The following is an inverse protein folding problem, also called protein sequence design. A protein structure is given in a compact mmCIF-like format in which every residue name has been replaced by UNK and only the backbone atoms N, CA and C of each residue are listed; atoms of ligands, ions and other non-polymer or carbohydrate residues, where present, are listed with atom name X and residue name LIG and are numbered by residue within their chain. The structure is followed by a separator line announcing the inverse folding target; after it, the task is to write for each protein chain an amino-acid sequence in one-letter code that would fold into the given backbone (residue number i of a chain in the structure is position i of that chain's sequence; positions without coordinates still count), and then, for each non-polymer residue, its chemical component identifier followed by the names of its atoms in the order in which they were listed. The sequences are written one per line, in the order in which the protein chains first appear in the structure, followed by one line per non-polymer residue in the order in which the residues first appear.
data_IF_481954699457
#
_entry.id   IF_481954699457
#
_cell.length_a   1.000
_cell.length_b   1.000
_cell.length_c   1.000
_cell.angle_alpha   90.00
_cell.angle_beta   90.00
_cell.angle_gamma   90.00
#
_symmetry.space_group_name_H-M   'P 1'
#
loop_
_entity.id
_entity.type
_entity.pdbx_description
1 polymer ?
#
# COMPACT_ATOMS: atom_id res chain seq x y z
N UNK A 1 26.23 -39.46 19.40
CA UNK A 1 24.33 -39.73 19.34
C UNK A 1 23.76 -38.14 19.05
N UNK A 2 23.30 -38.03 17.95
CA UNK A 2 22.73 -37.07 16.57
C UNK A 2 21.51 -37.20 16.83
N UNK A 3 20.78 -36.00 17.54
CA UNK A 3 19.58 -35.81 17.39
C UNK A 3 18.92 -35.43 15.99
N UNK A 4 17.81 -35.62 15.39
CA UNK A 4 17.86 -35.83 14.12
C UNK A 4 17.08 -34.37 13.76
N UNK A 5 16.94 -33.84 12.90
CA UNK A 5 16.55 -32.78 12.41
C UNK A 5 15.16 -32.95 12.17
N UNK A 6 14.23 -31.69 13.23
CA UNK A 6 12.81 -31.52 13.09
C UNK A 6 12.82 -30.40 11.85
N UNK A 7 12.51 -31.15 10.46
CA UNK A 7 11.16 -30.66 10.01
C UNK A 7 11.41 -29.16 9.85
N UNK A 8 11.97 -28.91 9.00
CA UNK A 8 11.53 -27.45 8.12
C UNK A 8 10.47 -28.09 7.24
N UNK A 9 9.59 -27.17 7.00
CA UNK A 9 8.22 -26.95 5.77
C UNK A 9 6.55 -26.88 7.02
N UNK A 10 6.00 -26.19 7.41
CA UNK A 10 5.15 -26.24 7.19
C UNK A 10 4.40 -24.32 6.81
N UNK A 11 4.25 -24.37 5.43
CA UNK A 11 3.37 -22.92 4.95
C UNK A 11 2.56 -22.66 5.93
N UNK A 12 2.73 -21.58 6.98
CA UNK A 12 2.15 -21.27 7.24
C UNK A 12 1.23 -20.16 6.62
N UNK A 13 0.04 -20.99 5.73
CA UNK A 13 -1.04 -20.13 5.06
C UNK A 13 -1.62 -19.65 5.94
N UNK A 14 -2.35 -18.40 5.92
CA UNK A 14 -3.42 -18.15 7.35
C UNK A 14 -4.38 -18.65 6.88
N UNK A 15 -4.60 -19.27 8.67
CA UNK A 15 -5.93 -20.53 8.21
C UNK A 15 -7.21 -20.04 7.88
N UNK A 16 -7.48 -20.17 6.74
CA UNK A 16 -8.39 -19.89 5.53
C UNK A 16 -9.30 -19.49 6.91
N UNK A 17 -10.25 -19.52 7.60
CA UNK A 17 -11.24 -18.97 8.91
C UNK A 17 -10.90 -18.02 9.15
N UNK A 18 -9.85 -17.26 9.61
CA UNK A 18 -9.63 -15.75 10.21
C UNK A 18 -9.50 -14.90 8.65
N UNK A 19 -9.04 -15.41 7.91
CA UNK A 19 -9.38 -14.68 6.35
C UNK A 19 -10.99 -14.37 5.72
N UNK A 20 -11.83 -15.43 6.10
CA UNK A 20 -13.12 -15.28 6.18
C UNK A 20 -13.69 -14.53 7.26
N UNK A 21 -13.34 -14.63 8.34
CA UNK A 21 -13.86 -14.13 9.50
C UNK A 21 -13.40 -12.64 9.60
N UNK A 22 -12.25 -12.23 8.89
CA UNK A 22 -12.10 -10.53 8.63
C UNK A 22 -12.69 -10.04 7.73
N UNK A 23 -13.16 -11.10 6.49
CA UNK A 23 -14.02 -10.88 5.27
C UNK A 23 -15.38 -10.18 5.88
N UNK A 24 -15.99 -11.14 6.81
CA UNK A 24 -17.27 -11.31 6.94
C UNK A 24 -17.36 -10.17 8.00
N UNK A 25 -16.69 -9.59 8.52
CA UNK A 25 -16.75 -8.37 9.67
C UNK A 25 -16.46 -7.18 8.56
N UNK A 26 -15.41 -7.23 7.94
CA UNK A 26 -15.14 -6.08 6.49
C UNK A 26 -16.38 -5.65 6.05
N UNK A 27 -17.28 -6.80 5.44
CA UNK A 27 -18.77 -6.80 4.95
C UNK A 27 -19.56 -5.98 5.57
N UNK A 28 -19.87 -6.90 7.16
CA UNK A 28 -20.47 -6.01 8.20
C UNK A 28 -20.23 -4.43 8.75
N UNK A 29 -18.89 -4.61 8.47
CA UNK A 29 -18.51 -3.05 9.23
C UNK A 29 -18.96 -1.95 7.66
N UNK A 30 -19.12 -2.35 6.37
CA UNK A 30 -19.33 -1.07 5.22
C UNK A 30 -21.00 -1.40 4.98
N UNK A 31 -21.17 -2.44 5.28
CA UNK A 31 -23.04 -2.86 4.88
C UNK A 31 -23.68 -2.61 6.12
N UNK A 32 -23.41 -2.64 7.15
CA UNK A 32 -24.34 -2.36 8.36
C UNK A 32 -23.99 -0.74 8.94
N UNK A 33 -24.88 0.27 7.85
CA UNK A 33 -24.77 1.59 8.56
C UNK A 33 -25.31 1.89 9.81
N UNK A 34 -24.40 1.94 10.99
CA UNK A 34 -24.91 1.90 12.28
C UNK A 34 -23.70 2.22 13.14
N UNK A 35 -23.62 3.39 12.91
CA UNK A 35 -22.56 3.95 14.17
C UNK A 35 -22.61 3.81 15.85
N UNK A 36 -23.61 3.39 16.24
CA UNK A 36 -24.13 3.58 17.83
C UNK A 36 -23.73 1.94 18.07
N UNK A 37 -23.77 0.92 17.35
CA UNK A 37 -22.83 -0.75 17.56
C UNK A 37 -21.50 -0.60 18.03
N UNK A 38 -21.01 0.27 17.55
CA UNK A 38 -19.11 0.47 16.74
C UNK A 38 -18.29 0.82 17.94
N UNK A 39 -19.21 2.22 18.76
CA UNK A 39 -18.18 3.03 19.59
C UNK A 39 -17.17 1.77 20.47
N UNK A 40 -17.66 0.70 21.23
CA UNK A 40 -17.14 -0.13 22.22
C UNK A 40 -16.07 -1.60 21.27
N UNK A 41 -16.99 -2.43 20.29
CA UNK A 41 -16.72 -3.89 19.98
C UNK A 41 -15.25 -2.99 18.68
N UNK A 42 -16.07 -2.33 18.25
CA UNK A 42 -15.19 -2.07 16.73
C UNK A 42 -14.14 -0.87 17.07
N UNK A 43 -13.85 -0.44 18.40
CA UNK A 43 -12.38 0.19 18.68
C UNK A 43 -11.32 -0.90 18.88
N UNK A 44 -11.81 -1.82 19.85
CA UNK A 44 -10.93 -3.04 20.47
C UNK A 44 -10.65 -3.93 19.43
N UNK A 45 -11.58 -4.30 18.40
CA UNK A 45 -11.28 -5.12 17.07
C UNK A 45 -10.22 -4.49 16.61
N UNK A 46 -10.35 -2.94 16.19
CA UNK A 46 -9.30 -2.40 15.39
C UNK A 46 -7.81 -2.11 15.59
N UNK A 47 -8.07 -1.83 17.22
CA UNK A 47 -6.90 -2.08 18.29
C UNK A 47 -6.23 -3.01 18.00
N UNK A 48 -6.85 -3.83 18.15
CA UNK A 48 -6.27 -5.68 17.88
C UNK A 48 -5.81 -6.11 16.80
N UNK A 49 -6.55 -5.76 15.32
CA UNK A 49 -6.51 -5.74 14.22
C UNK A 49 -5.04 -5.15 13.81
N UNK A 50 -4.70 -3.55 14.63
CA UNK A 50 -3.35 -3.05 14.44
C UNK A 50 -2.57 -3.94 15.38
N UNK A 51 -2.44 -4.33 15.94
CA UNK A 51 -1.43 -5.25 16.68
C UNK A 51 -1.20 -6.24 16.25
N UNK A 52 -2.19 -6.86 15.50
CA UNK A 52 -1.99 -8.50 14.83
C UNK A 52 -1.62 -8.18 13.45
N UNK A 53 -1.51 -7.11 12.61
CA UNK A 53 -1.12 -6.62 11.26
C UNK A 53 0.81 -6.14 11.85
N UNK A 54 0.68 -5.38 12.88
CA UNK A 54 1.83 -5.26 13.83
C UNK A 54 2.72 -6.54 13.45
N UNK A 55 2.36 -8.01 14.02
CA UNK A 55 2.69 -8.64 14.33
C UNK A 55 2.62 -9.98 13.07
N UNK A 56 1.42 -9.68 12.12
CA UNK A 56 1.83 -10.21 10.54
C UNK A 56 2.61 -9.93 9.64
N UNK A 57 3.02 -8.60 9.36
CA UNK A 57 4.38 -7.33 9.14
C UNK A 57 5.24 -8.01 9.85
N UNK A 58 5.50 -8.60 10.94
CA UNK A 58 6.41 -8.87 12.08
C UNK A 58 6.60 -10.61 12.60
N UNK A 59 6.08 -11.35 11.84
CA UNK A 59 6.45 -12.81 11.86
C UNK A 59 5.43 -13.58 10.72
N UNK A 60 6.22 -13.38 9.53
CA UNK A 60 7.95 -13.65 9.45
C UNK A 60 8.89 -12.29 9.02
N UNK A 61 8.32 -11.12 9.54
CA UNK A 61 9.23 -10.50 9.45
C UNK A 61 10.10 -10.00 7.92
N UNK A 62 9.48 -9.91 6.73
CA UNK A 62 10.53 -9.84 5.89
C UNK A 62 10.66 -8.41 5.37
N UNK A 63 9.27 -7.56 5.68
CA UNK A 63 9.58 -5.90 5.49
C UNK A 63 10.66 -5.19 6.05
N UNK A 64 11.46 -4.78 5.28
CA UNK A 64 12.85 -4.21 5.58
C UNK A 64 12.77 -2.72 5.37
N UNK A 65 12.91 -2.09 6.74
CA UNK A 65 12.19 -0.66 7.25
C UNK A 65 13.80 -0.58 7.16
N UNK A 66 13.81 0.85 5.96
CA UNK A 66 15.39 1.51 5.94
C UNK A 66 14.62 2.61 7.12
N UNK A 67 15.32 2.23 7.99
CA UNK A 67 15.52 3.19 9.17
C UNK A 67 16.43 4.35 8.61
N UNK A 68 16.79 4.28 7.88
CA UNK A 68 18.01 5.47 8.06
C UNK A 68 17.62 6.96 7.07
N UNK A 69 17.57 7.99 7.90
CA UNK A 69 17.54 9.01 7.22
C UNK A 69 18.19 9.37 6.04
N UNK A 70 17.94 10.59 5.26
CA UNK A 70 18.91 11.02 4.60
C UNK A 70 19.90 11.85 4.72
N UNK A 71 21.02 12.14 4.58
CA UNK A 71 22.15 12.67 5.31
C UNK A 71 21.41 14.64 5.30
N UNK A 72 20.51 14.37 4.36
CA UNK A 72 19.81 15.99 4.83
C UNK A 72 18.51 15.87 5.89
N UNK A 73 18.46 14.65 6.93
CA UNK A 73 17.47 14.88 7.72
C UNK A 73 16.00 14.57 7.46
N UNK A 74 15.65 14.32 6.32
CA UNK A 74 14.24 13.74 5.67
C UNK A 74 14.25 11.94 5.19
N UNK A 75 12.98 11.61 5.47
CA UNK A 75 13.00 10.34 4.08
C UNK A 75 12.47 10.66 3.16
N UNK A 76 13.09 10.14 1.77
CA UNK A 76 12.26 9.97 0.86
C UNK A 76 11.22 8.42 0.68
N UNK A 77 10.30 8.75 0.48
CA UNK A 77 9.25 7.69 -0.03
C UNK A 77 7.85 7.98 -1.13
N UNK A 78 8.31 6.89 -2.16
CA UNK A 78 7.33 6.36 -3.36
C UNK A 78 5.57 5.95 -3.08
N UNK A 79 5.11 7.00 -3.89
CA UNK A 79 3.64 6.52 -4.14
C UNK A 79 2.86 6.16 -5.57
N UNK A 80 2.58 4.91 -5.41
CA UNK A 80 1.30 5.18 -6.87
C UNK A 80 -0.02 4.65 -6.23
N UNK A 81 -0.50 5.36 -7.42
CA UNK A 81 -1.85 5.22 -7.30
C UNK A 81 -2.54 4.44 -8.62
N UNK A 82 -3.18 3.22 -8.75
CA UNK A 82 -3.93 2.93 -9.50
C UNK A 82 -5.35 2.66 -9.22
N UNK A 83 -5.65 3.50 -10.01
CA UNK A 83 -7.24 3.90 -10.00
C UNK A 83 -8.24 3.26 -11.61
N UNK A 84 -7.57 2.01 -11.92
CA UNK A 84 -7.96 1.59 -12.97
C UNK A 84 -8.51 2.04 -13.96
N UNK A 85 -7.69 3.73 -14.01
CA UNK A 85 -7.82 5.03 -15.02
C UNK A 85 -7.94 4.37 -16.43
N UNK A 86 -8.46 4.70 -17.63
CA UNK A 86 -8.19 4.47 -19.08
C UNK A 86 -7.30 6.03 -18.95
N UNK A 87 -5.96 5.04 -20.33
CA UNK A 87 -5.53 5.84 -20.40
C UNK A 87 -5.47 6.70 -21.93
N UNK A 88 -6.33 5.38 -22.76
CA UNK A 88 -6.56 5.29 -24.45
C UNK A 88 -7.72 4.17 -24.11
N UNK A 89 -8.18 3.82 -24.94
CA UNK A 89 -8.91 1.98 -25.16
C UNK A 89 -8.21 1.22 -25.30
N UNK A 90 -7.26 0.92 -25.02
CA UNK A 90 -6.16 -0.46 -24.98
C UNK A 90 -6.10 -0.01 -23.86
N UNK A 91 -5.50 1.29 -22.64
CA UNK A 91 -4.02 0.91 -21.74
C UNK A 91 -5.05 1.54 -20.78
N UNK A 92 -4.32 1.54 -19.60
CA UNK A 92 -4.82 1.75 -18.49
C UNK A 92 -3.14 2.90 -17.68
N UNK A 93 -3.84 3.19 -17.25
CA UNK A 93 -2.47 4.60 -16.63
C UNK A 93 -1.93 4.47 -14.74
N UNK A 94 -0.88 4.28 -14.42
CA UNK A 94 -0.54 4.45 -12.86
C UNK A 94 0.08 5.72 -12.89
N UNK A 95 -0.72 6.11 -12.03
CA UNK A 95 0.11 7.72 -11.39
C UNK A 95 1.32 7.55 -10.68
N UNK A 96 2.91 7.49 -10.31
CA UNK A 96 3.41 7.32 -9.44
C UNK A 96 4.64 8.36 -8.97
N UNK A 97 4.20 9.15 -7.78
CA UNK A 97 4.93 10.21 -7.66
C UNK A 97 6.34 9.42 -6.64
N UNK A 98 7.25 10.51 -7.10
CA UNK A 98 8.58 9.80 -7.00
C UNK A 98 9.05 10.83 -5.85
N UNK A 99 10.09 10.19 -4.87
CA UNK A 99 10.86 11.29 -3.90
C UNK A 99 9.98 12.18 -3.14
N UNK A 100 9.01 11.23 -2.75
CA UNK A 100 8.07 12.57 -1.32
C UNK A 100 8.80 12.70 -0.38
N UNK A 101 9.59 13.96 0.34
CA UNK A 101 10.20 14.56 1.21
C UNK A 101 9.32 14.21 2.45
N UNK A 102 9.32 13.63 3.34
CA UNK A 102 8.39 13.53 4.71
C UNK A 102 9.56 13.70 5.84
N UNK A 103 8.90 14.32 7.04
CA UNK A 103 9.37 14.03 8.18
C UNK A 103 9.50 12.48 8.50
N UNK A 104 10.98 12.21 9.58
CA UNK A 104 10.76 11.17 9.93
C UNK A 104 9.51 10.92 11.20
N UNK A 105 9.00 9.25 11.11
CA UNK A 105 8.17 9.53 11.93
C UNK A 105 6.18 10.03 11.29
N UNK A 106 6.23 10.23 9.90
CA UNK A 106 5.43 10.56 8.93
C UNK A 106 4.86 8.71 9.34
N UNK A 107 3.75 8.82 8.63
CA UNK A 107 2.49 7.92 8.25
C UNK A 107 1.90 7.98 7.48
N UNK A 108 1.50 7.41 6.66
CA UNK A 108 0.87 6.58 5.00
C UNK A 108 -0.14 7.99 4.98
N UNK A 109 -0.87 8.24 5.75
CA UNK A 109 -1.61 9.43 5.66
C UNK A 109 -1.32 10.49 5.51
N UNK A 110 0.69 10.94 5.67
CA UNK A 110 1.44 11.75 5.49
C UNK A 110 1.77 11.95 4.26
N UNK A 111 2.29 10.57 4.15
CA UNK A 111 2.82 10.48 2.48
C UNK A 111 1.28 10.92 1.18
N UNK A 112 0.18 10.35 1.66
CA UNK A 112 -0.79 11.07 0.96
C UNK A 112 -1.20 12.23 0.96
N UNK A 113 -1.15 13.13 2.41
CA UNK A 113 -1.31 14.48 2.10
C UNK A 113 -0.05 15.38 1.57
N UNK A 114 1.13 14.74 1.20
CA UNK A 114 2.04 15.41 0.48
C UNK A 114 2.77 14.74 -0.54
N UNK A 115 1.87 14.33 -1.42
CA UNK A 115 2.07 14.00 -2.46
C UNK A 115 2.74 14.74 -3.66
N UNK A 116 1.93 16.20 -3.44
CA UNK A 116 2.32 17.06 -4.13
C UNK A 116 3.53 17.64 -4.30
N UNK A 117 4.21 17.33 -2.97
CA UNK A 117 6.19 17.22 -2.76
C UNK A 117 6.69 16.35 -3.51
N UNK A 118 6.46 15.50 -4.25
CA UNK A 118 7.02 14.64 -5.28
C UNK A 118 8.13 15.06 -6.32
N UNK A 119 9.21 14.77 -6.65
CA UNK A 119 10.45 15.83 -7.16
C UNK A 119 9.67 15.49 -8.91
N UNK A 120 8.72 14.42 -8.96
CA UNK A 120 8.31 14.16 -10.67
C UNK A 120 7.23 13.31 -10.16
N UNK A 121 7.00 12.86 -11.22
CA UNK A 121 5.55 11.59 -11.87
C UNK A 121 5.30 10.87 -12.43
N UNK A 122 5.80 9.75 -12.24
CA UNK A 122 5.82 8.45 -13.36
C UNK A 122 4.79 7.96 -13.65
N UNK A 123 4.47 8.23 -15.16
CA UNK A 123 3.26 7.65 -15.95
C UNK A 123 3.13 6.23 -16.01
N UNK A 124 2.81 5.16 -15.44
CA UNK A 124 2.87 3.83 -16.04
C UNK A 124 1.97 3.29 -16.97
N UNK A 125 1.98 3.35 -17.99
CA UNK A 125 0.91 3.54 -18.93
C UNK A 125 1.30 1.92 -19.57
N UNK A 126 0.05 0.77 -19.28
CA UNK A 126 -0.03 -0.39 -19.88
C UNK A 126 -1.06 -0.78 -20.27
N UNK A 127 -1.11 -1.94 -21.77
CA UNK A 127 -2.17 -2.33 -21.46
C UNK A 127 -2.84 -3.00 -20.51
N UNK A 128 -4.44 -2.84 -21.55
CA UNK A 128 -5.31 -3.62 -20.84
C UNK A 128 -5.43 -5.38 -20.50
N UNK A 129 -4.85 -5.92 -21.60
CA UNK A 129 -4.71 -7.18 -22.10
C UNK A 129 -3.71 -7.81 -22.02
N UNK A 130 -1.98 -6.64 -21.20
CA UNK A 130 -1.06 -7.37 -20.99
C UNK A 130 -0.29 -6.21 -20.33
N UNK A 131 -0.78 -6.44 -18.78
CA UNK A 131 0.11 -5.23 -18.18
C UNK A 131 1.82 -5.65 -18.11
N UNK A 132 2.40 -6.37 -18.22
CA UNK A 132 3.60 -6.77 -18.19
C UNK A 132 4.29 -5.95 -19.37
N UNK A 133 3.87 -5.58 -20.37
CA UNK A 133 4.50 -4.49 -21.54
C UNK A 133 4.16 -2.85 -21.15
N UNK A 134 4.41 -2.46 -19.99
CA UNK A 134 4.35 -0.91 -19.82
C UNK A 134 5.53 -0.36 -20.33
N UNK A 135 4.82 1.34 -20.79
CA UNK A 135 5.83 2.24 -20.66
C UNK A 135 5.92 3.65 -19.56
N UNK A 136 7.01 4.18 -19.22
CA UNK A 136 7.16 5.22 -18.44
C UNK A 136 7.11 6.43 -18.93
N UNK A 137 6.14 7.52 -18.76
CA UNK A 137 6.40 8.35 -19.07
C UNK A 137 6.73 9.37 -17.74
N UNK A 138 7.67 10.55 -17.34
CA UNK A 138 8.20 11.35 -17.21
C UNK A 138 7.56 12.36 -16.82
N UNK A 139 7.10 13.25 -16.17
CA UNK A 139 7.00 14.71 -16.19
C UNK A 139 7.08 15.07 -14.58
N UNK A 140 7.94 16.34 -14.82
CA UNK A 140 8.30 16.91 -13.41
C UNK A 140 7.49 18.17 -12.94
N UNK A 141 6.48 18.02 -13.52
CA UNK A 141 5.63 19.10 -13.28
C UNK A 141 4.02 18.15 -12.66
N UNK A 142 4.63 18.07 -11.36
CA UNK A 142 3.76 17.09 -10.66
C UNK A 142 2.15 17.98 -9.99
N UNK A 143 2.15 19.34 -10.29
CA UNK A 143 0.63 19.97 -9.75
C UNK A 143 -0.02 19.71 -11.45
N UNK A 144 0.14 19.27 -11.92
CA UNK A 144 -0.37 18.17 -13.40
C UNK A 144 -1.24 17.13 -13.48
N UNK A 145 -1.18 16.57 -11.82
CA UNK A 145 -1.88 15.29 -11.97
C UNK A 145 -1.96 15.24 -9.97
N UNK A 146 -3.15 16.20 -9.89
CA UNK A 146 -3.56 16.59 -8.31
C UNK A 146 -4.45 15.08 -8.22
N UNK A 147 -4.13 14.59 -6.87
CA UNK A 147 -5.47 13.51 -6.17
C UNK A 147 -6.01 14.44 -5.01
N UNK A 148 -7.31 13.90 -5.70
CA UNK A 148 -8.30 14.63 -4.41
C UNK A 148 -8.63 13.20 -3.71
N UNK A 149 -8.53 13.36 -2.20
CA UNK A 149 -8.69 12.08 -1.02
C UNK A 149 -9.78 12.23 -0.24
N UNK A 150 -10.62 11.53 -0.43
CA UNK A 150 -11.96 11.49 0.84
C UNK A 150 -11.34 10.66 1.96
N UNK A 151 -11.22 10.66 3.31
CA UNK A 151 -10.70 10.31 3.99
C UNK A 151 -12.60 10.03 5.05
N UNK A 152 -12.33 8.88 5.67
CA UNK A 152 -13.03 8.66 6.81
C UNK A 152 -12.54 8.10 7.54
N UNK A 153 -13.37 7.67 9.04
CA UNK A 153 -13.41 7.42 10.29
C UNK A 153 -13.93 6.59 10.91
N UNK A 154 -13.09 5.87 11.17
CA UNK A 154 -13.86 4.52 11.68
C UNK A 154 -12.70 4.40 13.41
N UNK A 155 -13.48 3.93 14.54
CA UNK A 155 -13.12 3.43 15.84
C UNK A 155 -11.76 5.11 16.16
N UNK A 156 -11.72 5.68 15.51
CA UNK A 156 -10.93 6.80 15.83
C UNK A 156 -9.73 6.68 15.11
N UNK A 157 -9.91 5.95 14.08
CA UNK A 157 -8.58 5.89 13.16
C UNK A 157 -9.23 6.55 11.88
N UNK A 158 -8.01 7.00 11.03
CA UNK A 158 -8.41 7.78 9.65
C UNK A 158 -8.28 6.59 8.54
N UNK A 159 -8.93 6.73 7.36
CA UNK A 159 -9.16 5.61 6.06
C UNK A 159 -8.87 6.39 5.28
N UNK A 160 -8.52 5.73 4.01
CA UNK A 160 -8.61 6.83 2.60
C UNK A 160 -10.54 5.87 1.86
N UNK A 161 -11.05 6.60 1.82
CA UNK A 161 -12.58 6.27 1.53
C UNK A 161 -12.73 5.97 -0.16
N UNK A 162 -12.15 7.76 -0.50
CA UNK A 162 -11.96 7.74 -2.34
C UNK A 162 -10.94 8.61 -2.50
N UNK A 163 -10.50 7.99 -3.30
CA UNK A 163 -9.24 9.23 -4.41
C UNK A 163 -9.91 9.08 -6.02
N UNK A 164 -9.64 10.52 -6.03
CA UNK A 164 -10.61 11.33 -7.47
C UNK A 164 -12.00 11.11 -7.39
N UNK A 165 -12.82 11.10 -6.55
CA UNK A 165 -13.72 10.28 -6.71
C UNK A 165 -14.20 9.09 -6.79
N UNK A 166 -13.47 7.96 -6.67
CA UNK A 166 -13.95 6.06 -6.98
C UNK A 166 -13.18 5.79 -5.66
N UNK A 167 -15.10 5.63 -5.03
CA UNK A 167 -15.53 4.92 -3.54
C UNK A 167 -15.03 3.24 -3.49
N UNK A 168 -14.65 3.33 -2.57
CA UNK A 168 -14.89 1.24 -2.28
C UNK A 168 -16.34 1.21 -2.48
N UNK A 169 -16.94 0.57 -2.87
CA UNK A 169 -18.07 -0.59 -2.82
C UNK A 169 -18.24 -1.75 -2.51
N UNK A 170 -18.80 -1.67 -1.17
CA UNK A 170 -18.66 -3.43 -0.49
C UNK A 170 -20.13 -3.95 -0.93
N UNK A 171 -20.83 -3.64 -2.12
CA UNK A 171 -21.74 -4.57 -2.79
C UNK A 171 -21.16 -5.21 -4.33
N UNK A 172 -20.07 -4.43 -4.54
CA UNK A 172 -19.20 -5.17 -5.60
C UNK A 172 -17.60 -5.80 -4.92
N UNK A 173 -17.56 -5.43 -3.84
CA UNK A 173 -16.08 -6.14 -3.13
C UNK A 173 -15.37 -4.86 -3.54
N UNK A 174 -15.61 -3.93 -3.92
CA UNK A 174 -14.14 -2.58 -4.95
C UNK A 174 -13.95 -2.17 -3.51
N UNK A 175 -12.30 -1.92 -3.57
CA UNK A 175 -12.16 -1.27 -2.42
C UNK A 175 -10.31 -0.49 -2.50
N UNK A 176 -10.29 0.03 -1.67
CA UNK A 176 -8.54 1.07 -1.92
C UNK A 176 -7.93 -0.26 -1.66
N UNK A 177 -7.07 -1.20 -1.47
CA UNK A 177 -5.88 -1.75 -0.63
C UNK A 177 -4.58 -1.06 -0.54
N UNK A 178 -4.01 -1.24 0.26
CA UNK A 178 -2.43 -0.33 0.05
C UNK A 178 -1.59 -1.99 -0.43
N UNK A 179 -0.70 -1.46 -1.01
CA UNK A 179 0.88 -2.55 -0.99
C UNK A 179 1.96 -1.42 -0.72
N UNK A 180 3.09 -2.55 0.02
CA UNK A 180 4.73 -1.69 0.44
C UNK A 180 5.11 -2.64 -0.39
N UNK A 181 6.68 -2.15 -1.27
CA UNK A 181 7.46 -3.08 -1.86
C UNK A 181 8.18 -3.51 -0.95
N UNK A 182 8.48 -4.67 -0.56
CA UNK A 182 9.76 -5.86 0.36
C UNK A 182 10.91 -5.79 -0.83
N UNK A 183 12.36 -5.48 -0.03
CA UNK A 183 13.30 -5.41 -1.15
C UNK A 183 13.78 -6.91 -0.91
N UNK A 184 13.64 -7.52 0.18
CA UNK A 184 14.48 -8.70 0.49
C UNK A 184 13.51 -9.83 -0.41
N UNK A 185 12.33 -9.33 -0.11
CA UNK A 185 10.83 -10.28 -1.30
C UNK A 185 10.95 -10.32 -2.94
N UNK A 186 11.30 -9.10 -3.01
CA UNK A 186 11.29 -8.24 -4.75
C UNK A 186 9.95 -8.18 -4.78
N UNK A 187 8.74 -8.49 -4.02
CA UNK A 187 7.37 -8.29 -3.78
C UNK A 187 6.78 -7.78 -3.08
N UNK A 188 5.27 -6.78 -3.70
CA UNK A 188 4.29 -5.94 -2.92
C UNK A 188 3.54 -6.91 -1.94
N UNK A 189 3.60 -6.29 -0.39
CA UNK A 189 2.90 -7.28 0.37
C UNK A 189 1.89 -5.88 0.51
N UNK A 190 0.59 -6.61 0.88
CA UNK A 190 -0.45 -6.02 1.09
C UNK A 190 -0.61 -5.91 2.90
N UNK A 191 -0.83 -4.06 2.90
CA UNK A 191 -0.38 -3.34 4.29
C UNK A 191 -2.28 -3.33 4.93
N UNK A 192 -2.64 -4.68 5.83
CA UNK A 192 -3.66 -4.50 6.52
C UNK A 192 -3.95 -3.51 7.66
N UNK A 193 -2.79 -3.19 8.40
CA UNK A 193 -2.30 -2.08 9.00
C UNK A 193 -3.27 -0.63 8.84
N UNK A 194 -4.08 0.30 9.82
CA UNK A 194 -4.71 1.06 9.17
C UNK A 194 -3.52 2.19 9.00
N UNK A 195 -3.91 3.03 7.82
CA UNK A 195 -2.77 3.81 7.48
C UNK A 195 -2.17 5.26 8.02
N UNK A 196 -3.14 5.18 9.12
CA UNK A 196 -3.51 6.53 10.02
C UNK A 196 -1.92 6.52 11.29
N UNK A 197 -1.99 4.80 11.45
CA UNK A 197 -1.06 4.47 12.09
C UNK A 197 -0.10 3.77 11.96
N UNK A 198 0.45 3.64 10.63
CA UNK A 198 1.27 2.61 9.63
C UNK A 198 2.42 3.83 9.68
N UNK A 199 3.73 3.68 10.28
CA UNK A 199 4.88 4.53 9.75
C UNK A 199 5.58 4.30 9.01
N UNK A 200 5.61 5.65 7.99
CA UNK A 200 6.79 5.30 6.56
C UNK A 200 8.01 5.39 7.04
N UNK A 201 9.17 4.60 6.35
CA UNK A 201 10.12 5.16 7.03
C UNK A 201 11.07 5.40 5.21
N UNK A 202 12.61 5.49 4.77
CA UNK A 202 13.14 6.08 4.18
C UNK A 202 12.57 5.13 3.18
N UNK A 203 12.92 5.40 1.75
CA UNK A 203 12.49 4.22 0.52
C UNK A 203 11.84 3.35 0.46
N UNK A 204 10.81 3.59 1.14
CA UNK A 204 9.74 3.04 0.92
C UNK A 204 8.69 3.19 -0.26
N UNK A 205 8.19 2.27 -0.68
CA UNK A 205 7.51 2.66 -1.92
C UNK A 205 5.83 1.78 -1.85
N UNK A 206 5.26 2.33 -1.68
CA UNK A 206 3.46 1.78 -1.48
C UNK A 206 2.77 2.35 -3.06
N UNK A 207 1.83 1.33 -2.84
CA UNK A 207 0.99 1.35 -3.89
C UNK A 207 -0.54 1.24 -3.50
N UNK A 208 -1.30 2.14 -3.83
CA UNK A 208 -2.55 2.41 -3.43
C UNK A 208 -3.43 1.75 -4.85
N UNK A 209 -3.96 0.78 -4.85
CA UNK A 209 -4.95 -0.33 -5.44
C UNK A 209 -6.05 0.30 -5.69
N UNK A 210 -7.14 0.81 -6.21
CA UNK A 210 -8.42 0.31 -6.73
C UNK A 210 -8.75 -1.00 -7.14
N UNK A 211 -9.35 -2.10 -7.01
CA UNK A 211 -10.22 -2.93 -7.14
C UNK A 211 -10.99 -4.29 -6.62
N UNK A 212 -11.34 -5.09 -7.17
CA UNK A 212 -12.10 -6.07 -5.75
C UNK A 212 -10.84 -6.81 -4.76
N UNK A 213 -11.25 -6.98 -3.82
CA UNK A 213 -10.79 -7.74 -3.12
C UNK A 213 -9.82 -8.72 -3.30
N UNK A 214 -8.68 -8.85 -2.90
CA UNK A 214 -7.98 -9.78 -2.98
C UNK A 214 -7.00 -9.90 -4.52
N UNK A 215 -7.44 -8.63 -5.23
CA UNK A 215 -6.72 -8.69 -6.28
C UNK A 215 -5.21 -8.10 -6.36
N UNK A 216 -3.90 -7.96 -7.33
CA UNK A 216 -2.80 -7.47 -6.79
C UNK A 216 -2.51 -6.30 -7.83
N UNK A 217 -1.79 -5.24 -7.49
CA UNK A 217 -1.04 -4.74 -8.21
C UNK A 217 -0.44 -5.10 -9.88
N UNK A 218 -0.73 -4.41 -10.30
CA UNK A 218 -0.13 -5.06 -12.24
C UNK A 218 0.96 -4.57 -12.14
N UNK A 219 2.10 -5.36 -13.19
CA UNK A 219 3.22 -5.91 -13.32
C UNK A 219 4.32 -4.13 -13.19
N UNK A 220 3.10 -3.02 -14.11
CA UNK A 220 3.98 -2.13 -14.13
C UNK A 220 4.19 -1.51 -12.44
N UNK A 221 3.50 -2.19 -11.56
CA UNK A 221 2.91 -1.23 -10.51
C UNK A 221 3.97 -2.69 -9.43
N UNK A 222 3.99 -3.87 -9.52
CA UNK A 222 4.45 -5.22 -8.74
C UNK A 222 6.02 -5.69 -9.09
N UNK A 223 6.36 -4.75 -9.80
CA UNK A 223 7.33 -4.90 -10.92
C UNK A 223 8.21 -6.57 -11.15
N UNK A 224 7.29 -7.76 -11.86
CA UNK A 224 7.33 -8.67 -12.29
C UNK A 224 9.05 -9.01 -12.47
N UNK A 225 9.86 -9.03 -11.43
CA UNK A 225 11.39 -8.62 -11.93
C UNK A 225 12.12 -7.90 -11.93
N UNK A 226 11.65 -6.75 -12.27
CA UNK A 226 12.08 -5.66 -12.43
C UNK A 226 12.10 -4.52 -11.73
N UNK A 227 11.53 -4.70 -10.44
CA UNK A 227 11.74 -3.18 -9.61
C UNK A 227 13.36 -2.62 -9.70
N UNK A 228 13.09 -1.58 -10.22
CA UNK A 228 15.06 -0.73 -10.61
C UNK A 228 14.63 0.33 -9.88
N UNK A 229 15.41 0.06 -8.68
CA UNK A 229 16.08 1.02 -7.62
C UNK A 229 17.19 1.28 -8.39
N UNK A 230 17.01 2.30 -9.41
CA UNK A 230 18.31 2.95 -10.28
C UNK A 230 18.39 4.04 -9.63
N UNK A 231 19.49 3.63 -8.51
CA UNK A 231 20.10 4.79 -7.86
C UNK A 231 19.98 5.50 -6.99
N UNK A 232 20.54 4.90 -5.61
CA UNK A 232 21.24 5.68 -4.72
C UNK A 232 22.55 5.39 -5.02
N UNK A 233 23.21 6.27 -5.87
CA UNK A 233 24.63 6.95 -5.76
C UNK A 233 24.95 7.37 -4.45
N UNK A 234 24.67 6.68 -2.79
CA UNK A 234 25.12 7.06 -2.02
C UNK A 234 26.63 8.23 -2.39
N UNK A 235 27.21 8.73 -1.61
CA UNK A 235 28.84 10.01 -1.51
C UNK A 235 29.48 8.45 -1.88
N UNK A 236 30.53 8.78 -3.70
CA UNK A 236 31.77 7.62 -3.31
C UNK A 236 32.34 7.58 -1.94
N UNK A 237 32.83 6.89 -1.81
CA UNK A 237 34.22 6.20 -1.11
C UNK A 237 35.27 6.95 -1.81
#
# INVERSE_FOLDING_TARGET
MAEPEKERDRNIIPPTKYLVALFLIQIALIGGGGALAFSGVGKVFMENLYQYSKIEMGREGSVQYIYSMSEAGYISVDLGVDMKTKYNETHMVVYWYMNIKLKPGSTIIDLVKNYDKAEKVELRVYPVDNPSKWIVIEDYNVSNYPIDVEYGEVGGLRYIVAINGIKADPGSLEQWMIYIWDPNLQYFQYVAAPPDKFPVYNLDSFVFLFDKFGAFPPDCCSGSLKWEYSGYQGPGK
#
